data_IF_654170447734
#
_entry.id   IF_654170447734
#
_cell.length_a   1.000
_cell.length_b   1.000
_cell.length_c   1.000
_cell.angle_alpha   90.00
_cell.angle_beta   90.00
_cell.angle_gamma   90.00
#
_symmetry.space_group_name_H-M   'P 1'
#
loop_
_entity.id
_entity.type
_entity.pdbx_description
1 polymer ?
#
# COMPACT_ATOMS: atom_id res chain seq x y z
N UNK A 1 15.89 -32.25 -4.73
CA UNK A 1 14.80 -31.44 -4.89
C UNK A 1 15.37 -29.91 -5.67
N UNK A 2 14.77 -29.70 -7.03
CA UNK A 2 14.37 -28.20 -7.49
C UNK A 2 14.79 -26.96 -6.50
N UNK A 3 15.74 -26.36 -7.23
CA UNK A 3 15.11 -24.92 -5.96
C UNK A 3 14.19 -23.80 -6.93
N UNK A 4 13.62 -23.57 -5.96
CA UNK A 4 12.65 -21.79 -7.05
C UNK A 4 13.49 -21.57 -7.83
N UNK A 5 13.29 -21.63 -9.58
CA UNK A 5 13.72 -20.94 -10.09
C UNK A 5 12.77 -19.18 -10.11
N UNK A 6 13.61 -18.45 -10.26
CA UNK A 6 13.52 -17.62 -10.39
C UNK A 6 12.88 -16.82 -11.51
N UNK A 7 11.68 -16.58 -11.92
CA UNK A 7 11.44 -16.30 -13.73
C UNK A 7 11.84 -15.50 -14.48
N UNK A 8 12.93 -14.71 -13.54
CA UNK A 8 14.24 -13.96 -13.95
C UNK A 8 15.59 -13.59 -14.18
N UNK A 9 15.46 -15.07 -13.79
CA UNK A 9 17.38 -15.45 -12.77
C UNK A 9 17.65 -16.61 -14.15
N UNK A 10 18.08 -16.84 -15.00
CA UNK A 10 18.93 -17.77 -16.05
C UNK A 10 19.94 -18.34 -15.57
N UNK A 11 19.86 -18.05 -14.15
CA UNK A 11 20.83 -19.12 -13.16
C UNK A 11 20.32 -19.57 -11.74
N UNK A 12 20.37 -20.73 -11.58
CA UNK A 12 19.51 -21.26 -10.04
C UNK A 12 20.40 -20.48 -9.07
N UNK A 13 19.66 -19.91 -8.43
CA UNK A 13 20.14 -19.34 -7.34
C UNK A 13 20.43 -19.92 -6.16
N UNK A 14 21.56 -20.34 -5.65
CA UNK A 14 21.54 -20.69 -4.24
C UNK A 14 21.83 -20.17 -3.40
N UNK A 15 20.82 -19.91 -2.46
CA UNK A 15 20.57 -18.61 -1.73
C UNK A 15 20.91 -19.71 0.08
N UNK A 16 22.25 -19.03 0.59
CA UNK A 16 22.54 -19.14 1.66
C UNK A 16 23.89 -18.22 2.43
N UNK A 17 23.70 -18.22 3.82
CA UNK A 17 23.09 -18.52 4.65
C UNK A 17 21.90 -18.35 4.38
N UNK A 18 20.41 -19.10 5.17
CA UNK A 18 19.46 -18.92 5.34
C UNK A 18 19.12 -18.84 6.76
N UNK A 19 18.52 -17.71 7.46
CA UNK A 19 18.15 -16.96 8.66
C UNK A 19 16.82 -17.66 9.40
N UNK A 20 16.64 -18.26 10.14
CA UNK A 20 15.19 -18.47 11.02
C UNK A 20 15.18 -18.30 12.36
N UNK A 21 13.87 -17.94 12.73
CA UNK A 21 13.99 -17.08 14.17
C UNK A 21 13.79 -18.16 15.26
N UNK A 22 15.07 -18.12 16.26
CA UNK A 22 15.08 -18.61 17.27
C UNK A 22 14.69 -18.39 18.18
N UNK A 23 13.83 -16.76 18.52
CA UNK A 23 13.44 -16.33 19.72
C UNK A 23 12.23 -17.01 20.17
N UNK A 24 12.58 -17.31 21.78
CA UNK A 24 11.24 -18.14 21.90
C UNK A 24 10.09 -17.05 22.60
N UNK A 25 10.57 -15.53 22.58
CA UNK A 25 9.25 -14.77 23.11
C UNK A 25 8.42 -14.66 21.68
N UNK A 26 8.90 -14.74 20.27
CA UNK A 26 8.32 -14.24 19.24
C UNK A 26 7.37 -15.11 18.69
N UNK A 27 6.01 -14.22 18.35
CA UNK A 27 5.04 -15.04 17.60
C UNK A 27 4.86 -15.25 16.34
N UNK A 28 4.98 -16.68 15.28
CA UNK A 28 5.63 -17.21 14.59
C UNK A 28 3.99 -16.76 13.53
N UNK A 29 4.55 -15.73 12.56
CA UNK A 29 3.57 -15.90 11.25
C UNK A 29 3.71 -16.61 9.93
N UNK A 30 4.51 -17.24 9.80
CA UNK A 30 5.36 -17.81 8.88
C UNK A 30 6.65 -18.90 8.75
N UNK A 31 6.31 -19.90 8.37
CA UNK A 31 6.85 -20.98 8.27
C UNK A 31 8.29 -21.09 6.41
N UNK A 32 9.22 -21.52 6.14
CA UNK A 32 9.59 -22.02 5.01
C UNK A 32 8.64 -23.23 4.57
N UNK A 33 8.59 -23.49 3.70
CA UNK A 33 7.76 -24.79 3.39
C UNK A 33 8.71 -25.58 2.91
N UNK A 34 9.76 -25.71 2.69
CA UNK A 34 10.77 -26.94 2.84
C UNK A 34 11.09 -27.66 4.13
N UNK A 35 11.78 -26.47 4.91
CA UNK A 35 12.41 -26.88 6.16
C UNK A 35 11.14 -27.06 7.95
N UNK A 36 9.51 -26.22 7.61
CA UNK A 36 9.21 -25.97 8.59
C UNK A 36 9.85 -25.05 9.99
N UNK A 37 10.92 -24.55 9.69
CA UNK A 37 11.77 -23.52 10.42
C UNK A 37 10.73 -22.14 10.23
N UNK A 38 10.63 -21.23 11.30
CA UNK A 38 10.30 -20.17 10.99
C UNK A 38 11.05 -19.63 10.66
N UNK A 39 10.37 -18.49 9.66
CA UNK A 39 10.72 -17.30 8.66
C UNK A 39 10.49 -15.51 9.32
N UNK A 40 8.72 -15.94 9.48
CA UNK A 40 8.63 -14.85 9.95
C UNK A 40 7.85 -14.39 11.20
N UNK A 41 8.44 -13.97 11.64
CA UNK A 41 7.55 -13.69 13.36
C UNK A 41 7.79 -11.96 13.68
N UNK A 42 6.55 -11.97 14.26
CA UNK A 42 6.24 -10.47 15.32
C UNK A 42 6.75 -10.67 16.72
N UNK A 43 7.40 -9.54 17.17
CA UNK A 43 7.09 -9.43 19.07
C UNK A 43 7.16 -8.39 19.39
N UNK A 44 6.79 -7.97 20.44
CA UNK A 44 6.46 -6.53 21.26
C UNK A 44 8.18 -6.85 21.74
N UNK A 45 8.36 -5.01 21.41
CA UNK A 45 10.13 -5.03 22.02
C UNK A 45 10.28 -3.53 22.12
N UNK A 46 10.10 -2.67 23.16
CA UNK A 46 10.48 -1.52 23.42
C UNK A 46 9.56 -0.76 22.86
N UNK A 47 8.29 -0.88 23.27
CA UNK A 47 6.87 -0.31 23.44
C UNK A 47 6.24 -0.16 21.86
N UNK A 48 6.90 -1.11 20.67
CA UNK A 48 6.89 -1.01 19.70
C UNK A 48 6.68 -2.42 19.10
N UNK A 49 5.92 -2.92 18.35
CA UNK A 49 5.68 -3.87 17.64
C UNK A 49 6.49 -3.95 16.24
N UNK A 50 7.89 -4.88 16.65
CA UNK A 50 8.89 -5.51 15.95
C UNK A 50 8.30 -6.48 14.77
N UNK A 51 8.46 -6.33 13.70
CA UNK A 51 8.23 -7.88 12.50
C UNK A 51 9.47 -7.82 12.02
N UNK A 52 10.02 -9.24 11.96
CA UNK A 52 11.14 -9.98 11.64
C UNK A 52 10.80 -11.17 10.38
N UNK A 53 11.36 -10.62 8.96
CA UNK A 53 11.19 -12.03 8.29
C UNK A 53 12.76 -12.35 7.59
N UNK A 54 12.84 -13.32 7.21
CA UNK A 54 14.19 -13.62 6.56
C UNK A 54 13.67 -14.21 5.21
N UNK A 55 12.76 -13.46 4.44
CA UNK A 55 12.70 -13.74 3.38
C UNK A 55 12.49 -11.98 2.71
N UNK A 56 13.16 -12.20 1.26
CA UNK A 56 13.68 -11.34 0.34
C UNK A 56 12.73 -10.25 0.14
N UNK A 57 11.50 -10.58 0.04
CA UNK A 57 9.78 -9.88 -0.40
C UNK A 57 9.15 -9.57 0.57
N UNK A 58 8.31 -8.56 0.95
CA UNK A 58 7.26 -8.68 1.56
C UNK A 58 6.09 -8.98 0.81
N UNK A 59 5.06 -9.66 0.97
CA UNK A 59 3.89 -9.72 -0.18
C UNK A 59 3.18 -8.18 0.66
N UNK A 60 2.49 -7.66 -0.31
CA UNK A 60 1.45 -6.18 -0.21
C UNK A 60 0.19 -6.94 0.57
N UNK A 61 0.11 -8.06 0.72
CA UNK A 61 -1.07 -8.41 1.86
C UNK A 61 -0.50 -8.42 3.59
N UNK A 62 1.01 -9.01 3.49
CA UNK A 62 1.41 -8.95 4.68
C UNK A 62 2.01 -7.53 5.14
N UNK A 63 2.58 -6.72 3.83
CA UNK A 63 2.83 -4.89 4.91
C UNK A 63 0.98 -4.44 4.79
N UNK A 64 -0.04 -4.51 4.14
CA UNK A 64 -1.15 -4.14 4.90
C UNK A 64 -1.68 -4.17 5.94
N UNK A 65 -1.74 -5.68 6.40
CA UNK A 65 -1.93 -6.28 7.60
C UNK A 65 -1.22 -5.80 8.42
N UNK A 66 0.29 -5.49 8.79
CA UNK A 66 0.93 -4.32 9.48
C UNK A 66 0.85 -3.00 9.49
N UNK A 67 0.49 -2.54 8.20
CA UNK A 67 0.18 -1.05 8.49
C UNK A 67 -1.38 -1.22 9.65
N UNK A 68 -1.94 -1.95 8.96
CA UNK A 68 -3.81 -1.81 9.78
C UNK A 68 -3.31 -2.07 11.32
N UNK A 69 -2.56 -2.93 11.38
CA UNK A 69 -1.73 -2.94 13.03
C UNK A 69 -1.82 -2.02 13.51
N UNK A 70 -0.33 -1.30 13.07
CA UNK A 70 0.02 0.28 13.49
C UNK A 70 -0.57 0.94 13.24
N UNK A 71 -2.24 1.52 12.50
CA UNK A 71 -3.19 2.21 12.93
C UNK A 71 -2.56 3.35 11.30
N UNK A 72 -2.10 2.73 10.40
CA UNK A 72 -1.92 3.43 9.39
C UNK A 72 -2.93 3.95 8.29
N UNK A 73 -3.30 5.06 8.06
CA UNK A 73 -4.55 4.73 6.77
C UNK A 73 -4.31 4.52 5.80
N UNK A 74 -5.08 3.19 5.27
CA UNK A 74 -5.16 2.91 4.05
C UNK A 74 -5.96 3.54 3.02
N UNK A 75 -5.78 4.17 2.04
CA UNK A 75 -6.75 5.14 1.29
C UNK A 75 -7.38 4.23 0.02
N UNK A 76 -7.12 3.11 -0.32
CA UNK A 76 -7.77 2.16 -1.32
C UNK A 76 -7.17 0.70 -0.90
N UNK A 77 -8.10 0.13 -1.20
CA UNK A 77 -7.66 -1.67 -1.52
C UNK A 77 -7.25 -1.63 -2.17
N UNK A 78 -7.41 -1.62 -3.72
CA UNK A 78 -7.08 -1.00 -5.28
C UNK A 78 -5.47 -1.37 -5.20
N UNK A 79 -4.71 -2.71 -6.04
CA UNK A 79 -3.60 -1.98 -6.42
C UNK A 79 -3.26 -1.04 -7.23
N UNK A 80 -2.55 -0.06 -6.66
CA UNK A 80 -2.35 1.20 -7.06
C UNK A 80 -0.74 1.41 -6.80
N UNK A 81 -0.13 2.21 -7.31
CA UNK A 81 0.86 3.18 -7.29
C UNK A 81 0.79 4.25 -7.01
N UNK A 82 0.79 4.69 -5.58
CA UNK A 82 -0.06 5.81 -5.30
C UNK A 82 1.53 6.94 -4.30
N UNK A 83 0.65 8.05 -4.56
CA UNK A 83 1.28 9.22 -3.56
C UNK A 83 0.56 9.75 -2.67
N UNK A 84 0.37 9.82 -1.13
CA UNK A 84 -0.31 10.18 -0.62
C UNK A 84 0.03 11.32 0.32
N UNK A 85 -0.55 12.74 0.46
CA UNK A 85 -0.64 13.53 1.37
C UNK A 85 -1.85 14.00 2.04
N UNK A 86 -1.76 15.40 2.89
CA UNK A 86 -2.87 15.45 3.17
C UNK A 86 -3.66 16.36 2.03
N UNK A 87 -2.80 16.93 1.24
CA UNK A 87 -3.44 17.70 0.23
C UNK A 87 -3.72 17.11 -1.09
N UNK A 88 -2.71 16.27 -1.78
CA UNK A 88 -2.25 15.51 -2.92
C UNK A 88 -3.15 14.30 -2.52
N UNK A 89 -3.67 13.80 -3.66
CA UNK A 89 -3.54 12.21 -3.48
C UNK A 89 -3.32 11.60 -4.93
N UNK A 90 -2.05 11.31 -5.64
CA UNK A 90 -1.52 10.69 -7.05
C UNK A 90 -2.26 9.08 -7.23
N UNK A 91 -2.41 8.47 -7.77
CA UNK A 91 -2.89 7.21 -8.15
C UNK A 91 -2.50 6.92 -9.60
N UNK A 92 -1.46 5.90 -9.97
CA UNK A 92 -1.53 5.11 -11.32
C UNK A 92 -2.39 3.93 -11.25
N UNK A 93 -2.51 3.69 -12.55
CA UNK A 93 -3.47 2.19 -12.33
C UNK A 93 -2.09 1.23 -13.07
N UNK A 94 -1.69 0.00 -12.76
CA UNK A 94 -1.03 -0.74 -13.39
C UNK A 94 -1.83 -1.98 -14.09
N UNK A 95 -3.11 -1.72 -13.61
CA UNK A 95 -4.23 -2.70 -14.22
C UNK A 95 -5.39 -1.64 -14.05
N UNK A 96 -6.23 -2.12 -14.18
CA UNK A 96 -8.02 -1.42 -14.26
C UNK A 96 -8.14 -1.13 -12.88
N UNK A 97 -9.11 -0.21 -12.22
CA UNK A 97 -9.36 0.12 -11.21
C UNK A 97 -10.57 0.77 -11.36
N UNK A 98 -11.35 0.06 -10.43
CA UNK A 98 -12.97 0.36 -10.20
C UNK A 98 -12.75 0.35 -8.46
N UNK A 99 -12.59 1.12 -7.62
CA UNK A 99 -12.10 0.69 -6.23
C UNK A 99 -12.76 2.62 -5.23
N UNK A 100 -13.37 2.26 -4.42
CA UNK A 100 -13.12 3.54 -3.39
C UNK A 100 -12.12 3.58 -2.80
N UNK A 101 -11.95 5.03 -2.85
CA UNK A 101 -10.62 5.89 -2.00
C UNK A 101 -11.27 6.31 -0.79
N UNK A 102 -10.85 5.99 0.44
CA UNK A 102 -11.28 6.76 1.85
C UNK A 102 -10.30 7.49 2.27
N UNK A 103 -10.72 9.01 2.60
CA UNK A 103 -10.04 10.04 3.45
C UNK A 103 -9.96 9.83 5.15
N UNK A 104 -9.22 10.59 5.66
CA UNK A 104 -9.06 10.65 6.81
C UNK A 104 -10.54 11.09 7.79
N UNK A 105 -10.46 12.16 6.70
CA UNK A 105 -11.69 12.95 7.20
C UNK A 105 -12.37 13.82 6.08
N UNK A 106 -13.69 14.51 6.18
CA UNK A 106 -14.80 15.20 5.33
C UNK A 106 -13.90 15.74 4.10
N UNK A 107 -13.88 15.52 2.85
CA UNK A 107 -13.09 16.56 2.25
C UNK A 107 -13.69 17.10 0.68
N UNK A 108 -13.83 18.59 0.47
CA UNK A 108 -13.61 18.30 -1.33
C UNK A 108 -12.62 17.71 -2.07
N UNK A 109 -12.77 17.19 -3.21
CA UNK A 109 -12.14 16.36 -4.10
C UNK A 109 -12.07 16.86 -5.55
N UNK A 110 -11.31 17.15 -6.05
CA UNK A 110 -10.70 17.88 -7.33
C UNK A 110 -10.32 17.04 -8.26
N UNK A 111 -10.48 16.71 -8.94
CA UNK A 111 -10.06 16.08 -10.03
C UNK A 111 -9.26 16.92 -10.99
N UNK A 112 -7.45 17.22 -10.79
CA UNK A 112 -6.50 17.92 -11.10
C UNK A 112 -6.53 17.79 -13.01
N UNK A 113 -6.39 16.75 -13.41
CA UNK A 113 -7.08 16.68 -14.92
C UNK A 113 -8.13 17.05 -15.56
N UNK A 114 -8.91 16.09 -14.86
CA UNK A 114 -10.51 16.81 -15.58
C UNK A 114 -11.11 17.83 -15.39
N UNK A 115 -10.32 18.58 -14.19
CA UNK A 115 -10.95 19.92 -13.70
C UNK A 115 -12.33 19.71 -13.11
N UNK A 116 -12.90 18.41 -12.59
CA UNK A 116 -13.90 17.95 -11.98
C UNK A 116 -13.93 18.02 -10.80
N UNK A 117 -14.72 18.25 -10.04
CA UNK A 117 -15.54 18.34 -8.08
C UNK A 117 -15.68 16.50 -8.25
N UNK A 118 -14.88 15.47 -8.17
CA UNK A 118 -15.66 14.23 -7.88
C UNK A 118 -16.35 14.10 -6.36
N UNK A 119 -15.53 14.41 -5.20
CA UNK A 119 -16.68 14.53 -4.04
C UNK A 119 -16.76 15.96 -3.48
N UNK A 120 -17.96 16.18 -2.55
CA UNK A 120 -18.13 16.96 -1.81
C UNK A 120 -18.52 16.85 -0.26
N UNK A 121 -17.62 17.69 0.19
CA UNK A 121 -17.55 17.41 1.87
C UNK A 121 -17.91 15.53 2.19
N UNK A 122 -16.82 14.67 1.78
CA UNK A 122 -17.12 13.27 1.82
C UNK A 122 -15.69 12.88 2.27
N UNK A 123 -15.68 11.82 3.10
CA UNK A 123 -14.74 10.79 3.48
C UNK A 123 -14.43 9.76 2.22
N UNK A 124 -15.35 9.49 1.29
CA UNK A 124 -14.94 8.68 0.11
C UNK A 124 -15.23 9.21 -1.51
N UNK A 125 -14.56 8.55 -2.19
CA UNK A 125 -15.53 8.85 -3.31
C UNK A 125 -14.55 7.35 -4.46
N UNK A 126 -15.11 7.26 -5.98
CA UNK A 126 -14.81 6.28 -6.72
C UNK A 126 -13.38 6.64 -7.71
N UNK A 127 -12.77 5.66 -7.61
CA UNK A 127 -11.52 5.97 -8.33
C UNK A 127 -12.46 4.94 -9.46
N UNK A 128 -11.94 5.63 -10.78
CA UNK A 128 -12.17 4.72 -11.66
C UNK A 128 -10.84 4.78 -12.97
N UNK A 129 -9.72 4.00 -13.27
CA UNK A 129 -9.02 4.06 -14.11
C UNK A 129 -8.41 2.86 -15.13
N UNK A 130 -8.52 3.12 -16.35
CA UNK A 130 -8.21 2.08 -17.19
C UNK A 130 -6.70 1.91 -16.96
N UNK A 131 -6.09 0.53 -17.60
CA UNK A 131 -5.06 -0.01 -17.38
C UNK A 131 -3.57 1.05 -18.17
N UNK A 132 -2.92 1.76 -17.15
CA UNK A 132 -1.78 2.90 -17.79
C UNK A 132 -2.07 4.19 -17.26
N UNK A 133 -3.36 4.58 -16.57
CA UNK A 133 -4.16 6.19 -16.26
C UNK A 133 -3.42 5.99 -15.00
N UNK A 134 -3.49 7.81 -14.74
CA UNK A 134 -2.77 8.05 -13.83
C UNK A 134 -4.46 9.13 -13.68
N UNK A 135 -4.20 9.54 -12.03
CA UNK A 135 -4.84 10.60 -11.59
C UNK A 135 -4.02 11.43 -10.62
N UNK A 136 -4.69 12.85 -10.35
CA UNK A 136 -4.24 13.69 -9.90
C UNK A 136 -5.53 14.26 -8.89
N UNK A 137 -5.50 14.04 -7.80
CA UNK A 137 -6.49 14.98 -6.67
C UNK A 137 -5.90 15.95 -5.66
N UNK A 138 -7.08 17.00 -5.53
CA UNK A 138 -6.51 18.23 -4.63
C UNK A 138 -7.60 17.88 -3.84
N UNK A 139 -7.43 17.79 -2.56
CA UNK A 139 -8.09 17.54 -0.76
C UNK A 139 -7.93 18.92 -0.46
N UNK A 140 -9.49 19.30 -0.65
CA UNK A 140 -9.38 20.66 0.13
C UNK A 140 -10.64 20.66 0.46
N UNK A 141 -10.70 21.89 1.44
CA UNK A 141 -12.71 22.50 1.90
C UNK A 141 -12.90 22.90 0.39
N UNK A 142 -14.58 23.63 0.23
CA UNK A 142 -15.04 24.17 -0.69
C UNK A 142 -14.16 25.52 -0.90
N UNK A 143 -13.78 26.63 -0.40
CA UNK A 143 -13.02 27.88 -0.51
C UNK A 143 -11.98 27.64 -1.33
N UNK A 144 -10.86 26.47 -1.04
CA UNK A 144 -9.86 25.99 -1.74
C UNK A 144 -9.65 25.59 -3.17
N UNK A 145 -11.19 24.80 -2.82
CA UNK A 145 -11.30 23.89 -4.51
C UNK A 145 -12.30 25.42 -5.70
N UNK A 146 -13.33 26.13 -4.79
CA UNK A 146 -13.56 26.94 -5.57
C UNK A 146 -12.40 27.65 -6.45
N UNK A 147 -12.02 28.69 -5.23
CA UNK A 147 -10.55 29.41 -5.44
C UNK A 147 -9.71 28.58 -6.76
N UNK A 148 -9.50 27.71 -6.82
CA UNK A 148 -8.31 26.97 -7.67
C UNK A 148 -8.73 26.42 -8.86
N UNK A 149 -10.39 26.44 -8.79
CA UNK A 149 -10.46 26.61 -10.42
C UNK A 149 -10.91 27.76 -10.61
N UNK A 150 -11.00 29.06 -10.19
CA UNK A 150 -11.57 30.00 -10.36
C UNK A 150 -9.92 30.95 -11.23
N UNK A 151 -8.76 30.32 -10.60
CA UNK A 151 -7.15 30.77 -11.31
C UNK A 151 -7.25 29.73 -12.06
N UNK A 152 -7.88 29.02 -12.54
CA UNK A 152 -7.29 28.16 -14.12
C UNK A 152 -8.61 27.85 -14.68
N UNK A 153 -9.56 29.11 -15.18
CA UNK A 153 -10.15 28.94 -16.12
C UNK A 153 -9.91 30.03 -16.93
#
# INVERSE_FOLDING_TARGET
IRPYQDPFSPVPVTLGPVFSVADPEATILGRYVHSQAPALAWKQSGGMRSYYGALPLASATLLRAIFRTAGVHLYTEAPAWFLGSDRLLAFHAPAAIDAAVVLKQPRWVLDLYAQEIVARDSTTFDLKLAPGQSALYLLGDRDEVDRYLQDHE
#
